data_IF_079960732434
#
_entry.id   IF_079960732434
#
_cell.length_a   1.000
_cell.length_b   1.000
_cell.length_c   1.000
_cell.angle_alpha   90.00
_cell.angle_beta   90.00
_cell.angle_gamma   90.00
#
_symmetry.space_group_name_H-M   'P 1'
#
loop_
_entity.id
_entity.type
_entity.pdbx_description
1 polymer ?
#
# COMPACT_ATOMS: atom_id res chain seq x y z
N UNK A 1 -17.37 22.94 5.11
CA UNK A 1 -17.07 21.00 4.78
C UNK A 1 -16.00 20.63 5.23
N UNK A 2 -16.42 20.03 6.44
CA UNK A 2 -15.04 19.59 7.30
C UNK A 2 -14.67 17.75 6.71
N UNK A 3 -13.97 17.81 6.30
CA UNK A 3 -13.56 16.11 5.88
C UNK A 3 -12.64 15.89 6.93
N UNK A 4 -13.36 15.96 8.40
CA UNK A 4 -12.35 15.24 9.26
C UNK A 4 -12.83 13.74 10.01
N UNK A 5 -12.40 13.04 8.88
CA UNK A 5 -12.41 11.35 8.95
C UNK A 5 -10.94 11.06 8.47
N UNK A 6 -10.07 10.32 9.33
CA UNK A 6 -8.73 9.61 9.31
C UNK A 6 -9.13 8.48 8.15
N UNK A 7 -9.32 8.70 6.95
CA UNK A 7 -9.39 8.21 6.02
C UNK A 7 -8.21 7.18 6.20
N UNK A 8 -7.77 6.03 7.06
CA UNK A 8 -6.45 5.59 7.15
C UNK A 8 -6.61 4.85 5.54
N UNK A 9 -5.92 5.53 4.62
CA UNK A 9 -5.51 4.81 3.61
C UNK A 9 -4.25 4.16 3.68
N UNK A 10 -4.33 2.53 3.36
CA UNK A 10 -2.66 1.70 3.28
C UNK A 10 -1.82 2.63 2.62
N UNK A 11 -1.01 2.60 3.45
CA UNK A 11 0.79 3.12 2.69
C UNK A 11 1.17 1.89 2.39
N UNK A 12 1.31 1.95 0.58
CA UNK A 12 2.18 0.71 0.23
C UNK A 12 3.46 1.26 0.34
N UNK A 13 4.48 0.60 0.13
CA UNK A 13 5.85 1.30 0.55
C UNK A 13 6.79 0.25 0.17
N UNK A 14 7.67 0.19 -1.18
CA UNK A 14 8.85 -0.75 -1.28
C UNK A 14 9.23 -1.36 0.01
N UNK A 15 9.15 -2.81 -0.27
CA UNK A 15 10.21 -3.64 0.39
C UNK A 15 10.93 -3.51 0.58
N UNK A 16 11.92 -3.20 -0.09
CA UNK A 16 13.70 -2.61 -0.41
C UNK A 16 13.54 -1.43 0.12
N UNK A 17 13.54 -0.63 -0.45
CA UNK A 17 14.19 0.59 -0.09
C UNK A 17 13.24 1.76 0.94
N UNK A 18 11.60 1.03 1.59
CA UNK A 18 10.74 1.83 1.94
C UNK A 18 10.16 3.06 1.31
N UNK A 19 10.33 3.43 0.40
CA UNK A 19 10.27 4.42 -0.39
C UNK A 19 8.13 4.03 -0.87
N UNK A 20 7.91 5.47 -0.25
CA UNK A 20 6.07 5.27 -0.29
C UNK A 20 6.21 4.82 -2.23
N UNK A 21 5.23 3.89 -2.55
CA UNK A 21 4.91 3.80 -3.72
C UNK A 21 3.44 3.96 -4.09
N UNK A 22 2.32 3.76 -3.17
CA UNK A 22 1.12 4.31 -3.14
C UNK A 22 0.55 4.73 -2.21
N UNK A 23 -0.59 5.33 -1.98
CA UNK A 23 -2.00 5.23 -1.12
C UNK A 23 -2.76 5.34 -1.39
N UNK A 24 -3.72 3.69 -0.79
CA UNK A 24 -5.27 3.80 -1.16
C UNK A 24 -5.10 2.31 -0.99
N UNK A 25 -6.47 1.81 -1.27
CA UNK A 25 -6.75 0.62 -1.62
C UNK A 25 -6.30 -0.33 -2.89
N UNK A 26 -5.56 -1.36 -3.26
CA UNK A 26 -5.41 -1.86 -4.33
C UNK A 26 -6.06 -3.34 -4.07
N UNK A 27 -6.30 -3.97 -5.41
CA UNK A 27 -7.01 -5.17 -5.61
C UNK A 27 -5.73 -5.97 -5.98
N UNK A 28 -5.52 -5.75 -7.73
CA UNK A 28 -4.14 -6.43 -7.76
C UNK A 28 -3.13 -5.10 -8.32
N UNK A 29 -2.09 -5.01 -7.74
CA UNK A 29 -1.17 -4.55 -8.69
C UNK A 29 0.35 -4.57 -8.74
N UNK A 30 1.02 -5.22 -9.97
CA UNK A 30 2.24 -5.01 -9.83
C UNK A 30 2.78 -3.51 -10.11
N UNK A 31 3.50 -3.42 -8.95
CA UNK A 31 4.77 -2.18 -9.21
C UNK A 31 6.44 -2.54 -8.98
N UNK A 32 6.69 -1.79 -9.81
CA UNK A 32 8.18 -1.54 -10.58
C UNK A 32 8.33 -0.26 -9.23
N UNK A 33 9.27 -0.54 -8.29
CA UNK A 33 9.85 0.63 -7.57
C UNK A 33 10.85 1.14 -8.22
N UNK A 34 10.44 2.81 -8.59
CA UNK A 34 11.56 3.71 -9.44
C UNK A 34 12.84 4.01 -8.78
N UNK A 35 13.03 3.49 -7.86
CA UNK A 35 14.36 3.96 -7.04
C UNK A 35 15.85 2.90 -7.19
N UNK A 36 14.81 1.53 -6.72
CA UNK A 36 15.85 0.59 -6.22
C UNK A 36 15.42 -0.67 -8.16
N UNK A 37 14.09 -0.17 -8.91
CA UNK A 37 13.88 -1.42 -9.54
C UNK A 37 13.32 -2.63 -9.34
N UNK A 38 12.98 -2.74 -8.05
CA UNK A 38 12.74 -4.03 -7.02
C UNK A 38 11.28 -4.19 -7.97
N UNK A 39 10.51 -5.07 -8.28
CA UNK A 39 8.99 -5.72 -8.89
C UNK A 39 8.40 -5.73 -7.40
N UNK A 40 7.14 -5.37 -7.09
CA UNK A 40 6.24 -6.02 -5.89
C UNK A 40 4.96 -6.17 -6.67
N UNK A 41 4.33 -7.19 -6.31
CA UNK A 41 3.11 -7.87 -6.34
C UNK A 41 2.06 -7.67 -5.36
N UNK A 42 1.11 -7.19 -5.64
CA UNK A 42 0.20 -6.97 -4.19
C UNK A 42 -1.06 -7.29 -4.86
N UNK A 43 -1.46 -8.31 -4.00
CA UNK A 43 -2.89 -9.01 -4.91
C UNK A 43 -3.78 -8.81 -3.15
N UNK A 44 -5.23 -8.83 -3.38
CA UNK A 44 -6.03 -8.81 -2.62
C UNK A 44 -6.19 -8.95 -1.04
N UNK A 45 -4.72 -9.41 -0.53
CA UNK A 45 -4.60 -9.60 0.98
C UNK A 45 -6.09 -8.81 1.31
N UNK A 46 -7.19 -9.23 1.59
CA UNK A 46 -8.18 -9.58 3.28
C UNK A 46 -7.09 -8.84 4.17
N UNK A 47 -6.91 -7.83 4.60
CA UNK A 47 -5.97 -7.47 5.85
C UNK A 47 -7.19 -7.96 6.71
N UNK A 48 -7.13 -9.04 7.08
CA UNK A 48 -7.66 -9.59 8.12
C UNK A 48 -6.97 -8.95 9.17
N UNK A 49 -7.41 -7.85 9.74
CA UNK A 49 -6.64 -6.85 11.14
C UNK A 49 -7.50 -8.16 12.25
N UNK A 50 -6.39 -9.49 12.36
CA UNK A 50 -6.27 -10.32 13.16
C UNK A 50 -5.99 -9.59 14.94
N UNK A 51 -7.55 -9.09 15.59
CA UNK A 51 -7.43 -8.78 16.49
C UNK A 51 -7.72 -9.93 17.40
N UNK A 52 -7.15 -10.22 18.49
CA UNK A 52 -7.01 -11.32 19.02
C UNK A 52 -7.44 -10.13 20.66
#
# INVERSE_FOLDING_TARGET
MNCNTDCTCIEIRCKRCKRLLMKGVVKNVEIKCPKCGYIQMFEETKLIKNSR
#
